data_IF_308519578167
#
_entry.id   IF_308519578167
#
_cell.length_a   1.000
_cell.length_b   1.000
_cell.length_c   1.000
_cell.angle_alpha   90.00
_cell.angle_beta   90.00
_cell.angle_gamma   90.00
#
_symmetry.space_group_name_H-M   'P 1'
#
loop_
_entity.id
_entity.type
_entity.pdbx_description
1 polymer ?
#
# COMPACT_ATOMS: atom_id res chain seq x y z
N UNK A 1 9.59 -8.31 11.63
CA UNK A 1 8.80 -6.97 11.42
C UNK A 1 7.40 -7.07 11.22
N UNK A 2 6.65 -8.05 12.19
CA UNK A 2 5.26 -7.86 12.18
C UNK A 2 4.80 -8.02 13.73
N UNK A 3 3.47 -7.64 13.74
CA UNK A 3 2.86 -7.33 15.10
C UNK A 3 1.64 -8.68 15.11
N UNK A 4 1.29 -9.72 15.98
CA UNK A 4 0.07 -10.27 15.80
C UNK A 4 -0.75 -10.24 16.95
N UNK A 5 -1.79 -9.45 16.57
CA UNK A 5 -2.67 -8.72 18.09
C UNK A 5 -4.13 -10.10 17.84
N UNK A 6 -4.56 -10.31 18.98
CA UNK A 6 -6.03 -11.21 19.58
C UNK A 6 -6.77 -9.96 20.28
N UNK A 7 -8.24 -9.55 20.14
CA UNK A 7 -8.72 -9.13 20.78
C UNK A 7 -9.97 -10.35 21.08
N UNK A 8 -10.57 -10.38 22.27
CA UNK A 8 -11.40 -11.49 22.79
C UNK A 8 -10.61 -12.36 23.74
N UNK A 9 -9.62 -12.84 23.65
CA UNK A 9 -8.87 -13.95 24.02
C UNK A 9 -8.06 -13.14 24.97
N UNK A 10 -7.26 -13.82 25.98
CA UNK A 10 -8.31 -14.79 27.28
C UNK A 10 -9.47 -14.00 27.56
N UNK A 11 -9.91 -12.98 27.99
CA UNK A 11 -11.08 -12.52 28.08
C UNK A 11 -12.09 -12.00 26.76
N UNK A 12 -13.25 -12.27 26.68
CA UNK A 12 -14.01 -12.25 25.46
C UNK A 12 -15.00 -10.79 26.00
N UNK A 13 -14.57 -9.75 24.94
CA UNK A 13 -15.47 -8.56 24.95
C UNK A 13 -16.38 -8.79 24.03
N UNK A 14 -16.97 -8.27 24.06
CA UNK A 14 -18.38 -8.01 23.08
C UNK A 14 -18.01 -7.00 22.31
N UNK A 15 -17.34 -5.80 22.08
CA UNK A 15 -16.80 -5.10 21.49
C UNK A 15 -15.38 -5.52 20.96
N UNK A 16 -14.97 -6.51 20.73
CA UNK A 16 -13.30 -7.02 20.51
C UNK A 16 -13.17 -6.50 18.78
N UNK A 17 -14.39 -5.97 18.00
CA UNK A 17 -14.24 -5.85 16.72
C UNK A 17 -13.84 -4.22 16.62
N UNK A 18 -14.38 -3.64 17.72
CA UNK A 18 -14.70 -2.32 17.61
C UNK A 18 -13.17 -1.70 18.12
N UNK A 19 -13.01 -2.80 19.04
CA UNK A 19 -11.37 -2.24 19.77
C UNK A 19 -9.87 -2.87 19.10
N UNK A 20 -10.38 -3.66 17.83
CA UNK A 20 -9.12 -4.00 17.15
C UNK A 20 -9.57 -2.77 15.92
N UNK A 21 -10.40 -2.45 15.57
CA UNK A 21 -10.84 -1.48 14.79
C UNK A 21 -9.84 -0.23 15.12
N UNK A 22 -10.29 0.05 16.44
CA UNK A 22 -9.58 1.30 16.91
C UNK A 22 -8.19 1.64 17.00
N UNK A 23 -7.59 0.11 17.27
CA UNK A 23 -6.08 0.19 17.38
C UNK A 23 -5.03 0.35 16.27
N UNK A 24 -6.11 -0.45 15.06
CA UNK A 24 -5.42 -0.31 14.08
C UNK A 24 -5.74 1.17 13.52
N UNK A 25 -6.60 2.11 13.32
CA UNK A 25 -6.47 3.27 13.08
C UNK A 25 -5.34 4.04 14.12
N UNK A 26 -5.48 3.73 15.33
CA UNK A 26 -4.29 4.52 16.52
C UNK A 26 -2.73 4.26 15.85
N UNK A 27 -2.75 3.10 15.54
CA UNK A 27 -1.28 2.47 15.21
C UNK A 27 -0.66 2.61 13.97
N UNK A 28 -1.87 3.45 12.56
CA UNK A 28 -1.51 4.23 11.40
C UNK A 28 -1.32 5.42 11.46
N UNK A 29 -1.93 6.04 12.84
CA UNK A 29 -1.82 7.28 13.26
C UNK A 29 -0.40 7.80 13.66
N UNK A 30 0.06 6.77 14.54
CA UNK A 30 1.36 6.77 15.23
C UNK A 30 2.83 6.25 14.10
N UNK A 31 2.18 5.63 13.45
CA UNK A 31 3.51 5.26 12.29
C UNK A 31 3.64 6.93 11.52
N UNK A 32 1.96 7.44 11.42
CA UNK A 32 2.36 8.81 10.79
C UNK A 32 3.28 9.63 11.40
N UNK A 33 2.76 9.55 13.14
CA UNK A 33 3.66 10.34 13.84
C UNK A 33 5.40 10.28 14.09
N UNK A 34 5.72 9.12 14.06
CA UNK A 34 7.02 8.49 13.42
C UNK A 34 7.91 8.91 12.31
N UNK A 35 6.85 8.78 11.34
CA UNK A 35 7.72 9.52 10.24
C UNK A 35 7.81 10.95 9.64
N UNK A 36 6.65 11.86 10.61
CA UNK A 36 7.37 13.29 10.47
C UNK A 36 8.35 13.55 11.51
N UNK A 37 8.88 12.62 12.48
CA UNK A 37 10.54 12.74 12.95
C UNK A 37 11.37 12.12 12.39
N UNK A 38 11.09 10.89 11.51
CA UNK A 38 12.33 10.29 10.62
C UNK A 38 12.45 11.27 9.32
N UNK A 39 11.79 12.51 9.09
CA UNK A 39 11.59 13.22 8.02
C UNK A 39 12.73 14.14 8.95
N UNK A 40 12.48 14.59 9.80
CA UNK A 40 13.08 15.44 10.19
C UNK A 40 14.42 15.32 10.58
N UNK A 41 14.54 14.23 10.52
CA UNK A 41 15.85 13.76 11.42
C UNK A 41 16.59 12.96 9.69
N UNK A 42 16.04 12.82 8.81
CA UNK A 42 16.39 12.30 7.19
C UNK A 42 16.50 10.77 7.40
N UNK A 43 15.93 10.26 8.02
CA UNK A 43 15.51 8.61 8.25
C UNK A 43 14.64 8.04 7.24
N UNK A 44 15.02 7.01 6.89
CA UNK A 44 13.72 6.34 5.82
C UNK A 44 12.10 6.66 6.11
N UNK A 45 11.08 6.70 5.53
CA UNK A 45 10.25 6.30 5.98
C UNK A 45 9.90 4.81 6.62
N UNK A 46 8.50 5.01 7.24
CA UNK A 46 8.07 3.32 7.78
C UNK A 46 6.54 3.63 7.10
N UNK A 47 6.33 2.11 6.47
CA UNK A 47 4.93 1.88 5.75
C UNK A 47 4.34 0.29 6.65
N UNK A 48 3.53 0.31 6.79
CA UNK A 48 2.76 -0.38 7.61
C UNK A 48 0.84 -0.56 6.87
N UNK A 49 1.20 -2.23 6.74
CA UNK A 49 -0.61 -2.39 6.43
C UNK A 49 -0.84 -3.56 7.57
N UNK A 50 -2.21 -3.42 7.53
CA UNK A 50 -3.08 -3.78 8.92
C UNK A 50 -4.21 -4.82 7.92
N UNK A 51 -4.51 -5.60 8.44
CA UNK A 51 -5.25 -6.83 8.34
C UNK A 51 -6.53 -7.09 9.62
N UNK A 52 -7.49 -6.91 9.64
CA UNK A 52 -8.68 -7.54 10.14
C UNK A 52 -9.37 -8.56 10.05
N UNK A 53 -9.78 -9.38 10.42
CA UNK A 53 -10.92 -10.92 10.89
C UNK A 53 -11.44 -10.81 12.09
N UNK A 54 -12.72 -11.06 11.87
CA UNK A 54 -13.30 -11.53 12.93
C UNK A 54 -13.82 -13.16 12.27
N UNK A 55 -13.56 -13.75 13.47
CA UNK A 55 -13.55 -15.41 13.14
C UNK A 55 -13.72 -16.39 14.26
N UNK A 56 -13.85 -17.98 13.85
CA UNK A 56 -13.62 -18.64 15.10
C UNK A 56 -12.38 -18.92 15.20
N UNK A 57 -11.31 -19.40 16.84
CA UNK A 57 -10.01 -19.62 16.14
C UNK A 57 -10.05 -20.53 17.94
N UNK A 58 -8.95 -20.76 17.88
CA UNK A 58 -8.79 -22.10 19.26
C UNK A 58 -7.56 -21.41 19.98
N UNK A 59 -7.80 -21.32 21.00
CA UNK A 59 -7.26 -20.05 21.72
C UNK A 59 -6.70 -21.29 22.97
N UNK A 60 -5.08 -21.16 23.49
CA UNK A 60 -4.69 -21.71 24.35
C UNK A 60 -3.11 -22.42 24.69
N UNK A 61 -3.07 -23.21 25.68
CA UNK A 61 -1.36 -23.07 25.58
C UNK A 61 -0.98 -24.58 24.86
N UNK A 62 -0.29 -24.26 23.95
CA UNK A 62 -0.31 -25.36 22.98
C UNK A 62 1.51 -24.81 23.22
N UNK A 63 1.90 -26.37 23.63
CA UNK A 63 3.19 -27.52 23.59
C UNK A 63 3.65 -28.43 24.44
N UNK A 64 4.55 -28.27 24.76
CA UNK A 64 5.22 -29.89 25.89
C UNK A 64 4.71 -29.35 27.03
N UNK A 65 4.73 -30.51 27.94
CA UNK A 65 5.07 -29.25 29.71
C UNK A 65 5.83 -28.64 29.86
N UNK A 66 6.90 -28.99 28.92
CA UNK A 66 8.39 -28.21 29.44
C UNK A 66 8.38 -26.44 28.77
N UNK A 67 7.59 -26.43 27.72
CA UNK A 67 7.56 -25.16 26.71
C UNK A 67 6.23 -24.96 26.60
N UNK A 68 5.66 -24.80 27.26
CA UNK A 68 4.08 -24.55 26.69
C UNK A 68 4.47 -22.70 26.31
N UNK A 69 3.36 -22.07 25.08
CA UNK A 69 3.30 -21.18 24.56
C UNK A 69 1.81 -21.33 24.26
N UNK A 70 0.75 -19.56 25.30
CA UNK A 70 -0.34 -19.41 24.66
C UNK A 70 -0.41 -18.90 23.11
N UNK A 71 -1.36 -19.67 22.49
CA UNK A 71 -1.40 -19.80 20.86
C UNK A 71 -2.78 -19.55 20.70
N UNK A 72 -2.93 -18.76 19.39
CA UNK A 72 -4.06 -18.83 18.63
C UNK A 72 -3.98 -19.29 17.36
N UNK A 73 -4.47 -20.78 17.11
CA UNK A 73 -4.51 -21.47 15.79
C UNK A 73 -5.80 -21.46 15.47
N UNK A 74 -6.54 -20.99 14.07
CA UNK A 74 -7.48 -21.51 13.20
C UNK A 74 -7.80 -20.70 11.51
N UNK A 75 -8.45 -21.39 10.95
CA UNK A 75 -8.49 -20.77 9.92
C UNK A 75 -8.97 -18.90 9.86
N UNK A 76 -9.48 -18.94 10.41
CA UNK A 76 -9.41 -17.31 11.17
C UNK A 76 -8.30 -16.24 11.06
N UNK A 77 -7.37 -17.16 11.81
CA UNK A 77 -6.06 -16.87 12.34
C UNK A 77 -4.99 -16.38 10.48
N UNK A 78 -5.08 -17.16 9.64
CA UNK A 78 -4.98 -17.29 8.33
C UNK A 78 -4.86 -16.61 7.14
N UNK A 79 -6.75 -16.15 7.86
CA UNK A 79 -7.20 -15.05 6.78
C UNK A 79 -6.99 -13.63 7.10
N UNK A 80 -6.49 -13.54 8.20
CA UNK A 80 -6.22 -11.99 9.07
C UNK A 80 -4.31 -12.09 8.33
N UNK A 81 -3.96 -12.62 8.51
CA UNK A 81 -3.21 -12.80 7.51
C UNK A 81 -2.78 -12.43 5.79
N UNK A 82 -3.50 -13.50 5.28
CA UNK A 82 -4.16 -13.10 4.01
C UNK A 82 -4.60 -11.55 3.68
N UNK A 83 -5.45 -11.20 4.77
CA UNK A 83 -6.10 -10.00 4.33
C UNK A 83 -4.83 -8.87 4.84
N UNK A 84 -4.10 -8.61 5.81
CA UNK A 84 -3.05 -7.94 5.40
C UNK A 84 -1.89 -7.95 4.71
N UNK A 85 -1.59 -9.43 3.95
CA UNK A 85 -0.73 -9.71 2.79
C UNK A 85 -1.99 -9.09 1.64
N UNK A 86 -2.88 -8.55 1.51
CA UNK A 86 -3.24 -7.64 0.38
C UNK A 86 -3.52 -6.24 0.86
N UNK A 87 -3.09 -5.51 1.76
CA UNK A 87 -2.97 -4.20 2.26
C UNK A 87 -1.62 -3.46 1.02
N UNK A 88 -1.11 -1.97 1.55
CA UNK A 88 -0.50 -1.37 0.72
C UNK A 88 0.34 -0.55 1.91
N UNK A 89 1.16 0.01 2.18
CA UNK A 89 1.40 0.86 3.00
C UNK A 89 0.35 1.94 3.49
N UNK A 90 0.03 2.09 4.79
CA UNK A 90 -1.01 2.97 5.36
C UNK A 90 -2.75 2.41 5.28
N UNK A 91 -2.65 1.50 4.66
CA UNK A 91 -4.27 0.67 4.42
C UNK A 91 -4.77 -0.37 5.56
N UNK A 92 -5.25 -0.42 6.41
CA UNK A 92 -5.96 -1.06 7.37
C UNK A 92 -7.49 -1.69 6.68
N UNK A 93 -7.00 -2.96 5.64
CA UNK A 93 -7.80 -3.45 5.51
C UNK A 93 -8.86 -4.77 6.07
N UNK A 94 -10.28 -4.68 6.06
CA UNK A 94 -11.26 -5.40 7.22
C UNK A 94 -12.21 -6.45 6.07
N UNK A 95 -12.33 -7.29 6.54
CA UNK A 95 -13.48 -8.77 6.23
C UNK A 95 -14.82 -7.80 6.15
N UNK A 96 -15.81 -9.11 5.45
CA UNK A 96 -16.86 -8.55 5.42
C UNK A 96 -17.78 -8.83 7.16
N UNK A 97 -16.94 -10.02 7.50
CA UNK A 97 -17.34 -10.39 8.83
C UNK A 97 -17.03 -9.40 10.38
N UNK A 98 -15.96 -8.75 10.00
CA UNK A 98 -15.59 -7.83 10.79
C UNK A 98 -16.46 -6.27 10.58
N UNK A 99 -16.80 -6.23 9.56
CA UNK A 99 -17.71 -5.31 9.27
C UNK A 99 -19.53 -5.21 9.48
N UNK A 100 -19.45 -6.60 9.51
CA UNK A 100 -21.07 -6.98 10.01
C UNK A 100 -21.11 -6.90 11.93
N UNK A 101 -19.97 -6.71 12.72
CA UNK A 101 -19.25 -6.81 14.21
C UNK A 101 -19.40 -5.17 14.40
N UNK A 102 -19.05 -4.52 13.14
CA UNK A 102 -18.74 -2.90 13.41
C UNK A 102 -20.14 -2.13 13.07
N UNK A 103 -21.00 -2.72 12.60
CA UNK A 103 -21.66 -2.13 11.72
C UNK A 103 -21.68 -0.56 11.79
N UNK A 104 -22.64 0.54 11.37
CA UNK A 104 -22.39 2.01 11.45
C UNK A 104 -21.67 2.55 11.44
N UNK A 105 -20.70 1.77 12.95
CA UNK A 105 -19.82 2.57 13.62
C UNK A 105 -18.27 3.07 12.70
N UNK A 106 -18.40 2.15 11.35
CA UNK A 106 -17.08 1.86 10.72
C UNK A 106 -17.44 2.72 9.52
N UNK A 107 -16.42 3.52 9.19
CA UNK A 107 -16.30 4.20 8.00
C UNK A 107 -15.60 4.08 7.02
N UNK A 108 -16.08 2.92 5.76
CA UNK A 108 -15.65 2.04 4.99
C UNK A 108 -15.37 3.03 3.55
N UNK A 109 -14.16 2.92 2.49
CA UNK A 109 -14.46 2.34 1.33
C UNK A 109 -15.13 1.66 0.64
N UNK A 110 -15.36 1.65 -0.68
CA UNK A 110 -16.41 1.04 -1.20
C UNK A 110 -15.46 -1.01 -1.27
N UNK A 111 -16.01 -1.78 -1.05
CA UNK A 111 -15.50 -3.22 -1.09
C UNK A 111 -14.79 -3.73 -2.59
N UNK A 112 -14.17 -4.70 -1.87
CA UNK A 112 -13.19 -5.13 -3.40
C UNK A 112 -13.31 -6.19 -2.95
N UNK A 113 -13.78 -6.98 -4.35
CA UNK A 113 -13.93 -8.38 -4.43
C UNK A 113 -12.29 -8.92 -4.36
N UNK A 114 -11.73 -10.29 -4.08
CA UNK A 114 -10.55 -10.89 -3.65
C UNK A 114 -10.65 -12.00 -3.78
N UNK A 115 -9.89 -12.82 -4.80
CA UNK A 115 -9.70 -14.02 -4.94
C UNK A 115 -8.43 -14.50 -3.77
N UNK A 116 -8.52 -15.13 -2.63
CA UNK A 116 -7.80 -15.63 -2.03
C UNK A 116 -7.00 -17.17 -2.45
N UNK A 117 -5.99 -17.37 -2.02
CA UNK A 117 -5.48 -18.92 -1.92
C UNK A 117 -5.74 -19.32 -1.11
N UNK A 118 -6.70 -20.56 -1.54
CA UNK A 118 -7.70 -21.74 -0.39
C UNK A 118 -8.86 -21.12 0.27
N UNK A 119 -9.34 -20.11 -0.25
CA UNK A 119 -10.76 -20.02 -0.40
C UNK A 119 -11.49 -20.66 -1.53
N UNK A 120 -12.46 -21.15 -1.09
CA UNK A 120 -13.58 -21.51 -2.65
C UNK A 120 -13.98 -20.38 -3.50
N UNK A 121 -14.43 -19.15 -2.40
CA UNK A 121 -15.15 -17.94 -3.69
C UNK A 121 -14.08 -16.79 -2.92
N UNK A 122 -14.17 -16.05 -4.14
CA UNK A 122 -13.83 -14.36 -3.28
C UNK A 122 -14.25 -13.96 -2.55
N UNK A 123 -13.63 -13.16 -1.61
CA UNK A 123 -14.09 -12.94 -0.49
C UNK A 123 -14.49 -10.93 -0.58
N UNK A 124 -14.93 -10.08 0.25
CA UNK A 124 -15.13 -8.35 -0.15
C UNK A 124 -13.60 -7.91 1.16
N UNK A 125 -13.22 -7.11 0.90
CA UNK A 125 -12.32 -6.38 1.94
C UNK A 125 -12.98 -5.40 1.50
N UNK A 126 -13.14 -4.17 2.62
CA UNK A 126 -13.12 -3.13 3.02
C UNK A 126 -11.90 -2.35 3.84
N UNK A 127 -11.46 -1.22 2.77
CA UNK A 127 -10.84 -0.16 3.21
C UNK A 127 -11.05 0.50 4.45
N UNK A 128 -10.73 0.43 6.09
CA UNK A 128 -11.60 1.21 6.91
C UNK A 128 -10.40 2.69 7.23
N UNK A 129 -11.39 3.53 7.45
CA UNK A 129 -10.85 5.25 6.54
C UNK A 129 -11.70 5.71 8.33
N UNK A 130 -12.10 5.29 9.11
CA UNK A 130 -12.47 5.97 10.50
C UNK A 130 -14.03 4.79 11.27
N UNK A 131 -13.84 5.41 12.41
CA UNK A 131 -14.60 4.86 13.24
C UNK A 131 -15.11 5.98 14.62
N UNK A 132 -16.92 5.54 14.41
CA UNK A 132 -17.19 6.27 15.58
C UNK A 132 -17.66 5.37 16.45
N UNK A 133 -18.34 6.47 17.24
CA UNK A 133 -18.96 5.99 18.74
C UNK A 133 -17.31 6.03 19.76
N UNK A 134 -17.08 5.63 20.84
CA UNK A 134 -15.72 5.58 21.95
C UNK A 134 -15.14 6.23 21.44
N UNK A 135 -14.52 4.99 20.46
CA UNK A 135 -13.20 5.44 19.56
C UNK A 135 -13.52 6.15 18.28
N UNK A 136 -14.14 7.26 18.43
CA UNK A 136 -14.35 8.42 17.59
C UNK A 136 -12.93 8.53 16.81
N UNK A 137 -12.37 8.24 15.65
CA UNK A 137 -11.27 9.16 14.89
C UNK A 137 -11.66 8.36 13.48
N UNK A 138 -10.78 9.03 12.53
CA UNK A 138 -10.74 9.19 11.13
C UNK A 138 -9.54 9.11 11.04
N UNK A 139 -9.20 8.81 9.63
CA UNK A 139 -8.16 9.00 8.90
C UNK A 139 -7.72 10.12 8.13
N UNK A 140 -7.16 10.92 8.04
CA UNK A 140 -7.10 11.94 6.93
C UNK A 140 -6.99 11.04 5.10
N UNK A 141 -8.08 11.44 4.54
CA UNK A 141 -7.76 10.43 3.27
C UNK A 141 -6.52 10.93 2.69
N UNK A 142 -6.06 9.42 2.04
CA UNK A 142 -4.50 9.68 1.58
C UNK A 142 -4.78 10.85 0.27
N UNK A 143 -3.95 11.82 0.99
CA UNK A 143 -3.47 12.85 -0.27
C UNK A 143 -3.49 12.30 -1.71
N UNK A 144 -4.38 12.33 -2.32
CA UNK A 144 -4.80 11.72 -3.86
C UNK A 144 -3.02 11.75 -5.04
N UNK A 145 -2.49 10.98 -5.35
CA UNK A 145 -1.55 11.29 -5.70
C UNK A 145 -1.08 12.34 -6.63
N UNK A 146 -0.35 13.28 -5.72
CA UNK A 146 0.56 14.28 -6.44
C UNK A 146 1.37 13.89 -6.82
N UNK A 147 1.37 13.31 -8.33
CA UNK A 147 1.98 13.29 -8.93
C UNK A 147 2.47 14.00 -10.54
N UNK A 148 3.68 14.34 -10.75
CA UNK A 148 4.13 14.50 -12.00
C UNK A 148 3.71 14.26 -12.98
N UNK A 149 3.33 14.97 -14.33
CA UNK A 149 3.37 14.38 -15.62
C UNK A 149 4.90 13.92 -15.62
N UNK A 150 4.77 12.49 -16.48
CA UNK A 150 5.90 11.76 -17.11
C UNK A 150 5.20 11.24 -18.50
N UNK A 151 6.36 10.66 -19.14
CA UNK A 151 6.12 9.47 -20.32
C UNK A 151 7.27 8.63 -20.00
N UNK A 152 7.31 7.89 -19.40
CA UNK A 152 8.67 6.61 -18.64
C UNK A 152 7.37 5.07 -19.62
N UNK A 153 8.38 5.11 -20.16
CA UNK A 153 7.68 3.42 -20.66
C UNK A 153 8.09 2.27 -19.25
N UNK A 154 7.74 1.62 -19.45
CA UNK A 154 7.49 0.40 -18.17
C UNK A 154 7.00 -0.60 -18.95
N UNK A 155 7.43 -1.86 -18.12
CA UNK A 155 7.31 -3.24 -19.08
C UNK A 155 7.10 -4.02 -17.54
N UNK A 156 6.22 -4.85 -17.30
CA UNK A 156 6.25 -5.53 -16.18
C UNK A 156 5.67 -7.15 -16.12
N UNK A 157 5.63 -7.56 -15.38
CA UNK A 157 4.76 -9.07 -14.98
C UNK A 157 4.26 -9.17 -14.05
N UNK A 158 2.93 -9.66 -13.75
CA UNK A 158 2.02 -9.91 -12.42
C UNK A 158 2.82 -11.05 -11.75
N UNK A 159 3.22 -11.03 -10.28
CA UNK A 159 3.09 -11.52 -9.40
C UNK A 159 2.18 -12.19 -8.27
N UNK A 160 2.53 -13.96 -8.32
CA UNK A 160 1.86 -14.56 -7.82
C UNK A 160 2.43 -15.46 -6.75
N UNK A 161 1.68 -15.99 -5.69
CA UNK A 161 2.59 -16.82 -5.16
C UNK A 161 4.62 -17.02 -4.95
N UNK A 162 4.38 -15.26 -5.00
CA UNK A 162 5.91 -15.09 -5.13
C UNK A 162 6.98 -15.24 -5.94
N UNK A 163 6.08 -15.82 -7.32
CA UNK A 163 6.61 -15.90 -8.71
C UNK A 163 6.28 -14.97 -9.60
N UNK A 164 7.11 -14.60 -10.24
CA UNK A 164 6.85 -13.46 -11.66
C UNK A 164 6.36 -14.48 -12.47
N UNK A 165 5.00 -14.02 -13.27
CA UNK A 165 4.52 -14.87 -14.48
C UNK A 165 5.46 -14.65 -15.66
N UNK A 166 5.52 -15.63 -17.04
CA UNK A 166 6.14 -15.37 -17.51
C UNK A 166 5.98 -14.15 -18.63
N UNK A 167 4.22 -13.91 -18.86
CA UNK A 167 3.67 -12.98 -19.44
C UNK A 167 3.91 -11.53 -19.02
N UNK A 168 4.09 -10.58 -20.17
CA UNK A 168 4.84 -9.40 -19.44
C UNK A 168 4.10 -8.48 -20.45
N UNK A 169 3.40 -7.33 -19.90
CA UNK A 169 2.98 -6.11 -20.26
C UNK A 169 3.48 -4.99 -20.35
N UNK A 170 2.93 -4.31 -21.50
CA UNK A 170 3.82 -3.04 -21.50
C UNK A 170 2.85 -1.91 -21.17
N UNK A 171 3.77 -0.58 -21.04
CA UNK A 171 3.00 0.53 -20.73
C UNK A 171 3.84 1.89 -20.98
N UNK A 172 2.78 2.81 -20.85
CA UNK A 172 3.82 4.14 -20.54
C UNK A 172 2.96 4.73 -19.07
N UNK A 173 4.22 5.24 -18.06
CA UNK A 173 3.47 5.62 -16.89
C UNK A 173 3.65 7.19 -17.24
N UNK A 174 2.05 7.52 -16.98
CA UNK A 174 1.90 9.11 -17.63
C UNK A 174 2.41 10.10 -16.59
N UNK A 175 1.53 9.70 -15.31
CA UNK A 175 2.13 9.79 -13.78
C UNK A 175 2.92 9.17 -12.78
N UNK A 176 3.89 9.95 -12.27
CA UNK A 176 4.80 9.60 -11.31
C UNK A 176 4.96 10.34 -9.85
N UNK A 177 4.20 10.15 -8.93
CA UNK A 177 4.53 10.44 -7.60
C UNK A 177 5.63 9.36 -6.62
N UNK A 178 6.09 9.62 -5.89
CA UNK A 178 7.33 9.14 -4.67
C UNK A 178 6.58 7.56 -4.57
N UNK A 179 5.18 7.37 -4.38
CA UNK A 179 5.04 6.09 -3.93
C UNK A 179 3.58 5.69 -4.92
N UNK A 180 3.80 6.21 -6.00
CA UNK A 180 2.65 5.39 -6.90
C UNK A 180 3.04 6.12 -8.44
N UNK A 181 3.11 5.49 -9.59
CA UNK A 181 2.23 6.06 -10.79
C UNK A 181 1.22 5.04 -10.99
N UNK A 182 1.25 6.04 -12.31
CA UNK A 182 -0.55 6.05 -13.11
C UNK A 182 0.28 5.64 -14.06
N UNK A 183 -0.13 4.37 -15.32
CA UNK A 183 0.60 4.03 -16.68
C UNK A 183 -0.70 3.57 -17.27
N UNK A 184 -0.53 3.82 -18.61
CA UNK A 184 -1.38 3.57 -19.60
C UNK A 184 -0.70 2.04 -19.85
N UNK A 185 -1.32 1.07 -19.59
CA UNK A 185 -1.15 -0.46 -19.37
C UNK A 185 -1.62 -0.75 -21.44
N UNK A 186 -1.07 -2.12 -21.80
CA UNK A 186 -1.87 -3.22 -22.66
C UNK A 186 -2.71 -3.89 -22.04
N UNK A 187 -2.50 -3.91 -20.67
CA UNK A 187 -2.75 -5.12 -20.20
C UNK A 187 -4.27 -4.72 -18.80
N UNK A 188 -4.96 -5.35 -18.92
CA UNK A 188 -6.31 -4.70 -17.47
C UNK A 188 -5.60 -6.00 -16.41
N UNK A 189 -5.39 -5.16 -15.42
CA UNK A 189 -4.99 -5.29 -13.79
C UNK A 189 -6.05 -5.63 -13.36
N UNK A 190 -6.25 -6.89 -12.68
CA UNK A 190 -7.42 -6.36 -11.31
C UNK A 190 -6.77 -5.78 -10.19
N UNK A 191 -7.66 -5.44 -9.48
CA UNK A 191 -7.35 -4.77 -7.92
C UNK A 191 -6.74 -5.44 -7.12
N UNK A 192 -5.58 -5.23 -6.36
CA UNK A 192 -4.62 -5.73 -5.62
C UNK A 192 -3.57 -6.89 -6.00
N UNK A 193 -3.74 -6.76 -7.89
CA UNK A 193 -2.48 -7.60 -8.20
C UNK A 193 -1.45 -7.11 -7.90
N UNK A 194 -0.60 -8.01 -7.35
CA UNK A 194 1.09 -7.66 -7.20
C UNK A 194 1.65 -8.14 -8.41
N UNK A 195 2.78 -6.59 -8.47
CA UNK A 195 3.42 -6.49 -10.14
C UNK A 195 5.02 -6.37 -10.05
N UNK A 196 6.27 -6.75 -10.91
CA UNK A 196 6.85 -6.31 -11.09
C UNK A 196 7.23 -6.07 -12.36
N UNK A 197 7.98 -4.57 -11.88
CA UNK A 197 7.56 -2.98 -13.08
C UNK A 197 9.13 -3.25 -13.51
N UNK A 198 9.56 -2.61 -14.74
CA UNK A 198 10.69 -2.19 -15.03
C UNK A 198 10.37 -0.79 -16.05
N UNK A 199 11.16 0.88 -15.08
CA UNK A 199 10.94 1.72 -16.03
C UNK A 199 12.12 2.26 -16.76
N UNK A 200 12.00 2.77 -17.95
CA UNK A 200 13.12 3.03 -18.81
C UNK A 200 12.54 4.42 -18.22
N UNK A 201 14.19 4.88 -17.63
CA UNK A 201 14.28 6.93 -17.37
C UNK A 201 15.25 7.43 -18.83
N UNK A 202 14.77 8.61 -18.30
CA UNK A 202 15.37 9.39 -19.55
C UNK A 202 17.02 9.41 -19.01
N UNK A 203 17.66 9.47 -20.32
CA UNK A 203 19.32 9.42 -20.00
C UNK A 203 20.06 10.59 -19.03
N UNK A 204 20.78 10.54 -18.33
CA UNK A 204 21.54 9.25 -17.96
C UNK A 204 21.32 7.70 -17.39
N UNK A 205 19.98 8.12 -17.40
CA UNK A 205 19.78 7.27 -15.77
C UNK A 205 19.62 5.71 -16.29
N UNK A 206 19.25 5.90 -17.53
CA UNK A 206 18.83 4.31 -18.25
C UNK A 206 17.98 3.49 -17.47
N UNK A 207 17.82 2.06 -17.25
CA UNK A 207 16.77 1.29 -16.91
C UNK A 207 16.76 1.06 -15.71
N UNK A 208 15.50 1.16 -14.88
CA UNK A 208 15.45 0.78 -13.58
C UNK A 208 15.91 -0.29 -13.21
N UNK A 209 16.18 -0.97 -11.78
CA UNK A 209 15.71 -2.30 -11.11
C UNK A 209 14.83 -3.00 -11.42
N UNK A 210 14.80 -4.12 -10.47
CA UNK A 210 13.09 -4.62 -10.24
C UNK A 210 12.17 -3.72 -9.23
N UNK A 211 11.15 -3.08 -9.80
CA UNK A 211 10.71 -2.00 -8.86
C UNK A 211 9.09 -2.84 -8.71
N UNK A 212 8.91 -3.10 -7.38
CA UNK A 212 7.80 -3.85 -7.00
C UNK A 212 6.16 -3.32 -6.28
N UNK A 213 5.28 -3.18 -7.00
CA UNK A 213 4.40 -2.45 -6.77
C UNK A 213 2.72 -3.73 -6.60
N UNK A 214 1.92 -2.48 -6.41
CA UNK A 214 0.49 -3.33 -6.07
C UNK A 214 -0.48 -2.43 -6.32
N UNK A 215 -1.34 -3.11 -8.03
CA UNK A 215 -2.54 -2.13 -8.19
C UNK A 215 -3.79 -2.01 -7.56
N UNK A 216 -3.81 -0.40 -7.08
CA UNK A 216 -4.66 -0.01 -6.20
C UNK A 216 -5.89 1.19 -7.17
N UNK A 217 -5.94 0.74 -8.32
CA UNK A 217 -7.08 1.41 -8.58
C UNK A 217 -7.32 1.61 -10.11
N UNK A 218 -8.01 2.21 -10.96
CA UNK A 218 -8.15 2.66 -12.40
C UNK A 218 -8.32 4.32 -12.31
N UNK A 219 -8.05 5.24 -13.10
CA UNK A 219 -8.07 6.59 -13.18
C UNK A 219 -8.42 6.70 -14.28
N UNK A 220 -9.20 7.35 -14.48
CA UNK A 220 -9.77 8.04 -16.02
C UNK A 220 -9.53 9.53 -15.96
N UNK A 221 -8.38 9.79 -16.94
CA UNK A 221 -8.29 11.15 -17.51
C UNK A 221 -8.31 11.60 -18.51
N UNK A 222 -9.27 12.60 -19.13
CA UNK A 222 -9.66 12.41 -20.73
C UNK A 222 -10.49 11.40 -20.75
N UNK A 223 -9.71 11.09 -22.26
CA UNK A 223 -9.83 9.77 -22.98
C UNK A 223 -8.93 8.07 -22.36
N UNK A 224 -8.03 9.06 -21.38
CA UNK A 224 -7.46 7.65 -21.32
C UNK A 224 -7.62 6.67 -20.18
N UNK A 225 -7.60 5.78 -20.27
CA UNK A 225 -7.56 4.80 -18.37
C UNK A 225 -6.09 4.43 -18.26
N UNK A 226 -6.17 4.87 -17.18
CA UNK A 226 -4.44 4.62 -16.13
C UNK A 226 -4.86 3.60 -15.13
N UNK A 227 -4.05 2.84 -15.64
CA UNK A 227 -4.08 1.64 -14.07
C UNK A 227 -2.86 2.59 -12.93
N UNK A 228 -3.43 2.79 -11.34
CA UNK A 228 -2.39 3.25 -10.62
C UNK A 228 -2.07 1.83 -9.61
N UNK A 229 -0.44 2.58 -10.15
CA UNK A 229 0.39 0.92 -9.28
C UNK A 229 0.79 1.86 -7.96
N UNK A 230 0.75 1.50 -6.94
CA UNK A 230 1.29 2.02 -5.52
C UNK A 230 2.69 1.42 -5.37
N UNK A 231 3.83 1.37 -5.16
CA UNK A 231 5.04 1.48 -4.97
C UNK A 231 5.67 0.54 -3.99
N UNK A 232 5.69 -0.85 -3.72
CA UNK A 232 5.90 -1.42 -2.53
C UNK A 232 7.80 -1.76 -2.13
N UNK A 233 8.32 -1.58 -3.04
CA UNK A 233 9.60 -1.78 -2.96
C UNK A 233 10.14 -1.43 -3.99
N UNK A 234 11.10 -0.39 -4.04
CA UNK A 234 12.24 0.08 -5.26
C UNK A 234 13.51 0.30 -4.19
N UNK A 235 14.32 0.08 -5.08
CA UNK A 235 15.73 -0.23 -4.61
C UNK A 235 16.60 1.09 -4.22
N UNK A 236 17.45 2.15 -3.29
CA UNK A 236 17.33 3.06 -3.13
C UNK A 236 18.28 4.35 -4.08
N UNK A 237 18.74 3.59 -5.43
CA UNK A 237 19.52 4.15 -6.54
C UNK A 237 17.86 4.59 -7.39
N UNK A 238 16.86 3.54 -7.70
CA UNK A 238 15.57 4.12 -8.51
C UNK A 238 14.88 4.83 -7.72
N UNK A 239 15.08 4.83 -6.20
CA UNK A 239 14.56 5.98 -5.54
C UNK A 239 14.59 7.11 -5.60
N UNK A 240 16.09 7.14 -5.73
CA UNK A 240 17.17 8.72 -5.98
C UNK A 240 16.30 9.08 -7.32
N UNK A 241 16.49 8.28 -8.29
CA UNK A 241 15.81 8.97 -9.78
C UNK A 241 14.42 9.19 -9.87
N UNK A 242 13.21 8.44 -9.47
CA UNK A 242 12.13 8.44 -9.11
C UNK A 242 11.66 10.06 -8.09
N UNK A 243 12.56 10.22 -7.10
CA UNK A 243 12.33 11.72 -6.21
C UNK A 243 13.24 12.62 -7.21
N UNK A 244 13.99 12.68 -7.79
CA UNK A 244 14.68 13.57 -8.84
C UNK A 244 13.73 13.68 -10.10
N UNK A 245 13.44 12.99 -10.72
CA UNK A 245 12.23 12.87 -11.72
C UNK A 245 11.18 13.75 -11.12
N UNK A 246 10.48 13.85 -9.82
CA UNK A 246 9.60 14.30 -9.14
C UNK A 246 9.68 15.91 -8.67
N UNK A 247 10.92 15.99 -8.11
CA UNK A 247 11.33 17.18 -7.80
C UNK A 247 11.43 17.87 -9.11
N UNK A 248 12.16 17.56 -10.36
CA UNK A 248 12.65 18.35 -11.51
C UNK A 248 11.06 18.89 -11.92
N UNK A 249 9.94 18.21 -12.34
CA UNK A 249 8.61 18.01 -12.49
C UNK A 249 8.17 19.46 -12.14
N UNK A 250 8.01 19.02 -10.13
CA UNK A 250 7.64 19.84 -9.96
C UNK A 250 7.99 21.70 -9.17
N UNK A 251 8.91 22.35 -10.05
CA UNK A 251 10.11 23.13 -9.84
C UNK A 251 9.61 24.05 -11.21
N UNK A 252 8.98 25.71 -10.99
CA UNK A 252 8.45 26.28 -11.26
C UNK A 252 9.58 26.30 -13.46
N UNK A 253 8.70 26.06 -14.06
CA UNK A 253 9.22 26.63 -15.86
C UNK A 253 10.22 27.28 -16.35
N UNK A 254 10.72 28.76 -15.25
CA UNK A 254 11.04 29.56 -15.63
C UNK A 254 12.36 30.19 -14.26
N UNK A 255 13.52 29.49 -14.31
CA UNK A 255 14.04 29.78 -13.84
C UNK A 255 15.33 30.68 -15.38
N UNK A 256 15.77 31.86 -15.08
CA UNK A 256 16.04 32.62 -16.10
C UNK A 256 17.62 31.86 -16.20
N UNK A 257 17.59 31.41 -17.30
CA UNK A 257 19.39 30.87 -17.99
C UNK A 257 20.02 32.63 -17.93
N UNK A 258 21.17 32.72 -16.93
CA UNK A 258 21.97 33.91 -16.88
C UNK A 258 22.79 33.32 -17.72
N UNK A 259 22.37 33.85 -18.99
CA UNK A 259 23.33 34.17 -20.68
C UNK A 259 24.33 35.27 -19.52
N UNK A 260 26.00 34.70 -19.01
CA UNK A 260 26.82 35.69 -19.01
C UNK A 260 27.55 34.94 -20.32
N UNK A 261 27.23 35.43 -21.08
CA UNK A 261 28.05 36.09 -22.45
C UNK A 261 28.39 37.99 -22.53
N UNK A 262 29.41 38.09 -22.37
CA UNK A 262 30.13 39.06 -22.61
C UNK A 262 31.69 39.53 -22.10
N UNK A 263 32.52 39.25 -22.53
CA UNK A 263 33.40 39.86 -23.25
C UNK A 263 34.75 39.53 -23.26
N UNK A 264 35.74 39.77 -24.20
CA UNK A 264 37.02 39.56 -24.15
C UNK A 264 37.99 40.87 -23.88
N UNK A 265 38.87 41.35 -23.39
CA UNK A 265 39.66 41.98 -23.51
C UNK A 265 39.51 43.37 -24.55
N UNK A 266 40.72 44.14 -24.22
CA UNK A 266 42.52 43.83 -24.06
C UNK A 266 43.30 43.55 -22.98
#
# INVERSE_FOLDING_TARGET
DAIFAVFGAPVEHADHAERAAATALAMQAAVDALNRENAARGRPRFEMGIGLHTGEAVVGNIGSEQRTKYAVVGAAVNLAARVEGCTIGGQILVTAATVERLQDLAELAPPVSVELKGLAAPIALYELRGLAGRFAQRRPEPAGAEGVEVALPVSGSVVEDKRVRAEVFHGTARRLGLRALEAELDAALALLTNVRLRLIYPAPAGQSGDVYGKVTGTVTRGAARLTRIHLTSVDAADQAVLAGLVERAAAPANAPVVSNATEASP
#
